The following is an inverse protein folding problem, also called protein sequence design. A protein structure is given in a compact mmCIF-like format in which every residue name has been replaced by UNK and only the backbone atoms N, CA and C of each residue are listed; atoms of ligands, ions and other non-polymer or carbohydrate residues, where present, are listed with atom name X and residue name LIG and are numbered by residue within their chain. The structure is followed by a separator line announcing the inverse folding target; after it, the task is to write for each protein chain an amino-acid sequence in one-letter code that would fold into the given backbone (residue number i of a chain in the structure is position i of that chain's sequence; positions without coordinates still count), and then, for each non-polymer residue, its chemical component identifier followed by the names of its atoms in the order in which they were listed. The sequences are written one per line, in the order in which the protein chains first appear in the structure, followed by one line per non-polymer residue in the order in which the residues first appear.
data_IF_482687343270
#
_entry.id   IF_482687343270
#
_cell.length_a   1.000
_cell.length_b   1.000
_cell.length_c   1.000
_cell.angle_alpha   90.00
_cell.angle_beta   90.00
_cell.angle_gamma   90.00
#
_symmetry.space_group_name_H-M   'P 1'
#
loop_
_entity.id
_entity.type
_entity.pdbx_description
1 polymer ?
#
# COMPACT_ATOMS: atom_id res chain seq x y z
N UNK A 1 8.01 -19.72 17.10
CA UNK A 1 8.66 -18.58 16.42
C UNK A 1 7.20 -18.11 15.14
N UNK A 2 5.86 -17.57 16.17
CA UNK A 2 4.86 -16.83 14.86
C UNK A 2 5.57 -16.07 14.04
N UNK A 3 6.60 -15.95 12.92
CA UNK A 3 6.49 -14.79 11.93
C UNK A 3 5.31 -14.33 12.11
N UNK A 4 5.11 -12.95 12.15
CA UNK A 4 3.70 -12.06 12.11
C UNK A 4 3.84 -11.54 10.38
N UNK A 5 3.70 -12.67 10.01
CA UNK A 5 3.46 -12.15 8.35
C UNK A 5 2.79 -10.90 8.22
N UNK A 6 3.30 -9.80 7.95
CA UNK A 6 2.39 -8.14 8.44
C UNK A 6 2.12 -8.50 6.97
N UNK A 7 1.07 -9.01 6.34
CA UNK A 7 -0.01 -9.27 5.12
C UNK A 7 -0.12 -7.61 4.63
N UNK A 8 -0.09 -7.85 3.23
CA UNK A 8 -0.78 -6.85 2.66
C UNK A 8 -2.24 -6.05 3.43
N UNK A 9 -2.89 -6.66 3.58
CA UNK A 9 -4.05 -6.45 3.98
C UNK A 9 -3.62 -5.82 5.64
N UNK A 10 -3.21 -6.66 6.77
CA UNK A 10 -2.58 -6.04 7.61
C UNK A 10 -2.30 -4.71 7.59
N UNK A 11 -0.98 -4.17 6.72
CA UNK A 11 -0.86 -3.08 6.68
C UNK A 11 -1.29 -2.12 6.35
N UNK A 12 -2.26 -2.50 5.31
CA UNK A 12 -3.49 -1.32 4.87
C UNK A 12 -4.23 -1.28 5.79
N UNK A 13 -4.60 -2.12 6.19
CA UNK A 13 -5.67 -1.99 7.67
C UNK A 13 -5.09 -0.81 8.69
N UNK A 14 -3.90 -1.04 9.27
CA UNK A 14 -2.85 -0.11 9.71
C UNK A 14 -2.87 1.35 8.69
N UNK A 15 -2.43 1.65 7.89
CA UNK A 15 -2.69 2.85 7.23
C UNK A 15 -4.17 3.53 6.87
N UNK A 16 -5.08 2.51 7.21
CA UNK A 16 -6.38 3.03 6.67
C UNK A 16 -6.86 4.20 5.79
N UNK A 17 -8.20 4.68 5.66
CA UNK A 17 -8.53 5.59 4.33
C UNK A 17 -9.23 5.36 3.59
N UNK A 18 -9.16 3.91 3.84
CA UNK A 18 -10.21 3.27 2.41
C UNK A 18 -9.32 2.06 1.24
N UNK A 19 -8.14 2.80 1.48
CA UNK A 19 -6.68 1.77 0.93
C UNK A 19 -7.23 -0.10 1.07
N UNK A 20 -7.77 -0.29 2.67
CA UNK A 20 -8.29 -1.55 2.38
C UNK A 20 -9.14 -2.03 1.42
N UNK A 21 -10.14 -1.21 1.07
CA UNK A 21 -10.79 -1.78 -0.10
C UNK A 21 -10.28 -2.21 -1.19
N UNK A 22 -8.98 -1.80 -1.29
CA UNK A 22 -7.89 -2.12 -3.05
C UNK A 22 -7.15 -3.23 -2.71
N UNK A 23 -7.24 -4.10 -1.34
CA UNK A 23 -6.26 -4.87 -0.91
C UNK A 23 -6.20 -5.82 -2.03
N UNK A 24 -7.20 -6.44 -2.56
CA UNK A 24 -7.03 -7.91 -3.49
C UNK A 24 -6.65 -6.56 -4.88
N UNK A 25 -6.59 -5.99 -5.23
CA UNK A 25 -5.75 -5.07 -6.62
C UNK A 25 -4.21 -5.20 -6.01
N UNK A 26 -3.99 -4.62 -5.10
CA UNK A 26 -2.57 -4.41 -4.68
C UNK A 26 -1.68 -5.99 -4.61
N UNK A 27 -2.61 -6.86 -3.44
CA UNK A 27 -2.41 -8.62 -3.80
C UNK A 27 -2.58 -9.12 -5.26
N UNK A 28 -2.95 -8.55 -6.06
CA UNK A 28 -2.93 -8.99 -7.47
C UNK A 28 -1.85 -8.43 -8.16
N UNK A 29 -1.51 -7.27 -8.31
CA UNK A 29 -0.55 -6.42 -8.90
C UNK A 29 0.78 -6.43 -8.23
N UNK A 30 1.19 -6.10 -6.93
CA UNK A 30 2.18 -5.76 -5.91
C UNK A 30 2.85 -7.25 -5.68
N UNK A 31 1.91 -8.09 -4.78
CA UNK A 31 1.79 -9.15 -4.75
C UNK A 31 2.66 -9.63 -3.26
N UNK A 32 3.27 -8.68 -2.93
CA UNK A 32 4.12 -8.47 -2.02
C UNK A 32 4.11 -7.20 -0.86
N UNK A 33 4.58 -6.94 0.01
CA UNK A 33 4.76 -6.06 1.07
C UNK A 33 6.11 -4.67 0.82
N UNK A 34 7.02 -5.88 0.36
CA UNK A 34 8.41 -5.08 -0.05
C UNK A 34 8.14 -4.18 -1.26
N UNK A 35 7.58 -4.94 -2.05
CA UNK A 35 7.07 -4.35 -3.63
C UNK A 35 6.30 -3.39 -3.72
N UNK A 36 5.54 -3.40 -2.36
CA UNK A 36 4.74 -2.43 -2.12
C UNK A 36 5.16 -0.92 -1.83
N UNK A 37 5.95 -1.13 -0.98
CA UNK A 37 6.78 -0.21 -0.28
C UNK A 37 7.91 0.53 -1.10
N UNK A 38 8.12 -0.51 -1.90
CA UNK A 38 9.16 0.14 -2.98
C UNK A 38 9.04 0.68 -4.51
N UNK A 39 7.45 0.89 -4.29
CA UNK A 39 6.06 1.07 -5.41
C UNK A 39 6.23 2.18 -5.34
N UNK A 40 6.66 3.56 -6.29
CA UNK A 40 6.74 4.70 -6.55
C UNK A 40 5.47 4.96 -6.74
N UNK A 41 4.61 6.17 -6.38
CA UNK A 41 3.40 6.77 -6.41
C UNK A 41 2.49 6.85 -7.79
N UNK A 42 3.79 6.81 -8.80
CA UNK A 42 3.48 6.87 -10.12
C UNK A 42 2.36 5.43 -10.63
N UNK A 43 3.03 4.32 -9.98
CA UNK A 43 2.31 3.10 -10.40
C UNK A 43 1.09 2.94 -9.52
N UNK A 44 0.87 3.76 -8.45
CA UNK A 44 -0.41 3.41 -7.52
C UNK A 44 -1.26 4.53 -8.69
N UNK A 45 -0.99 5.40 -8.64
CA UNK A 45 -1.78 6.42 -9.82
C UNK A 45 -2.21 5.71 -11.08
N UNK A 46 -1.36 4.95 -11.45
CA UNK A 46 -2.26 3.82 -12.73
C UNK A 46 -3.34 2.95 -12.36
N UNK A 47 -2.85 2.36 -11.15
CA UNK A 47 -3.73 1.48 -10.51
C UNK A 47 -5.09 1.96 -10.49
N UNK A 48 -5.61 3.31 -10.51
CA UNK A 48 -6.39 3.81 -9.90
C UNK A 48 -6.87 3.99 -8.21
N UNK A 49 -5.85 3.70 -7.69
CA UNK A 49 -5.47 4.28 -6.41
C UNK A 49 -6.24 5.56 -6.01
N UNK A 50 -6.89 5.94 -5.21
CA UNK A 50 -7.07 7.53 -5.07
C UNK A 50 -5.84 8.25 -4.36
N UNK A 51 -5.14 9.01 -5.14
CA UNK A 51 -4.18 9.76 -4.50
C UNK A 51 -4.69 11.27 -3.78
N UNK A 52 -5.64 11.59 -3.38
CA UNK A 52 -6.63 12.66 -2.94
C UNK A 52 -5.40 12.89 -1.47
N UNK A 53 -5.27 13.90 -1.30
CA UNK A 53 -4.67 13.90 0.35
C UNK A 53 -4.78 13.06 1.46
N UNK A 54 -3.37 12.18 1.71
CA UNK A 54 -3.08 11.11 2.35
C UNK A 54 -4.06 9.65 1.95
N UNK A 55 -3.39 9.43 0.53
CA UNK A 55 -3.88 8.59 -0.25
C UNK A 55 -2.55 7.47 0.10
N UNK A 56 -2.87 6.33 -0.16
CA UNK A 56 -1.72 4.71 0.21
C UNK A 56 -0.85 5.60 -0.52
N UNK A 57 -0.60 6.14 -1.38
CA UNK A 57 0.68 6.72 -2.22
C UNK A 57 1.62 7.31 -1.74
N UNK A 58 0.91 8.58 -1.21
CA UNK A 58 1.37 9.40 -0.05
C UNK A 58 1.93 9.18 0.59
N UNK A 59 1.46 8.32 1.58
CA UNK A 59 1.60 7.54 2.51
C UNK A 59 3.21 6.59 2.34
N UNK A 60 3.36 5.97 1.22
CA UNK A 60 4.33 5.34 0.91
C UNK A 60 5.41 6.36 0.54
N UNK A 61 5.62 7.37 0.17
CA UNK A 61 6.61 8.14 0.05
C UNK A 61 7.05 9.01 1.09
N UNK A 62 5.87 9.16 2.15
CA UNK A 62 6.59 9.47 3.21
C UNK A 62 6.86 8.58 4.75
N UNK A 63 7.05 7.05 4.19
CA UNK A 63 7.46 6.09 4.87
C UNK A 63 8.80 6.08 4.06
N UNK A 64 9.19 6.11 2.81
CA UNK A 64 9.84 6.04 1.95
C UNK A 64 11.52 6.82 2.34
N UNK A 65 10.80 8.22 2.42
CA UNK A 65 11.63 9.30 2.46
C UNK A 65 11.28 10.28 4.04
N UNK A 66 10.80 9.94 5.14
CA UNK A 66 10.75 10.37 6.28
C UNK A 66 11.77 8.96 7.59
#
# INVERSE_FOLDING_TARGET
MVAVKVGIPEFLFGVGKGVETHVAKLESEIGDLNKLLVTRTLRLKKLGIPCKHHGLADWIESVQFG
#
